data_IF_072239062039
#
_entry.id   IF_072239062039
#
_cell.length_a   1.000
_cell.length_b   1.000
_cell.length_c   1.000
_cell.angle_alpha   90.00
_cell.angle_beta   90.00
_cell.angle_gamma   90.00
#
_symmetry.space_group_name_H-M   'P 1'
#
loop_
_entity.id
_entity.type
_entity.pdbx_description
1 polymer ?
#
# COMPACT_ATOMS: atom_id res chain seq x y z
N UNK A 1 49.55 -1.78 -46.25
CA UNK A 1 50.41 -2.83 -45.38
C UNK A 1 51.03 -2.51 -44.19
N UNK A 2 51.12 -3.57 -43.58
CA UNK A 2 52.35 -3.88 -42.54
C UNK A 2 51.32 -3.98 -41.33
N UNK A 3 50.75 -4.86 -41.15
CA UNK A 3 50.69 -5.41 -39.39
C UNK A 3 52.19 -5.10 -38.82
N UNK A 4 51.82 -5.34 -37.11
CA UNK A 4 53.21 -5.92 -36.40
C UNK A 4 54.03 -4.59 -35.69
N UNK A 5 54.47 -4.52 -34.69
CA UNK A 5 54.81 -5.50 -33.62
C UNK A 5 54.24 -5.14 -32.25
N UNK A 6 52.78 -5.90 -31.09
CA UNK A 6 53.82 -6.93 -30.19
C UNK A 6 53.88 -5.84 -29.03
N UNK A 7 53.54 -6.09 -27.93
CA UNK A 7 53.77 -6.50 -26.40
C UNK A 7 55.32 -6.01 -26.37
N UNK A 8 55.77 -5.36 -25.21
CA UNK A 8 56.52 -5.60 -24.09
C UNK A 8 56.14 -4.43 -23.33
N UNK A 9 55.48 -4.33 -21.96
CA UNK A 9 55.64 -3.37 -20.84
C UNK A 9 54.09 -4.54 -20.14
N UNK A 10 54.56 -5.70 -19.98
CA UNK A 10 54.03 -6.19 -18.56
C UNK A 10 55.42 -6.27 -17.82
N UNK A 11 55.52 -5.69 -16.58
CA UNK A 11 56.87 -5.58 -15.51
C UNK A 11 56.95 -4.05 -15.14
N UNK A 12 55.76 -4.37 -14.32
CA UNK A 12 55.54 -3.27 -12.56
C UNK A 12 53.94 -3.53 -12.09
N UNK A 13 53.72 -4.53 -11.40
CA UNK A 13 52.97 -5.03 -9.94
C UNK A 13 52.86 -6.11 -10.35
N UNK A 14 54.16 -6.90 -9.40
CA UNK A 14 54.35 -8.31 -8.84
C UNK A 14 55.54 -8.25 -7.80
N UNK A 15 55.34 -7.34 -6.51
CA UNK A 15 56.25 -7.45 -5.50
C UNK A 15 55.07 -7.34 -4.69
N UNK A 16 54.55 -7.66 -3.59
CA UNK A 16 54.74 -7.13 -2.03
C UNK A 16 54.08 -8.73 -1.06
N UNK A 17 54.85 -8.62 -0.02
CA UNK A 17 54.99 -10.04 0.52
C UNK A 17 55.78 -9.82 1.98
N UNK A 18 55.43 -10.43 2.50
CA UNK A 18 54.95 -11.68 2.77
C UNK A 18 54.09 -11.71 4.94
N UNK A 19 53.68 -12.12 5.50
CA UNK A 19 53.64 -12.03 7.04
C UNK A 19 52.33 -11.81 7.29
N UNK A 20 51.61 -12.66 8.11
CA UNK A 20 51.91 -13.34 9.35
C UNK A 20 50.58 -14.15 9.59
N UNK A 21 50.93 -15.53 9.10
CA UNK A 21 50.97 -16.56 10.43
C UNK A 21 50.66 -16.56 12.04
N UNK A 22 49.71 -17.27 12.27
CA UNK A 22 49.55 -17.36 13.88
C UNK A 22 48.80 -18.79 13.49
N UNK A 23 49.92 -19.57 14.65
CA UNK A 23 49.23 -21.56 14.63
C UNK A 23 48.43 -21.44 15.22
N UNK A 24 47.70 -22.84 14.82
CA UNK A 24 46.70 -23.21 15.91
C UNK A 24 46.80 -24.62 16.70
N UNK A 25 46.38 -24.11 17.92
CA UNK A 25 47.29 -24.94 18.89
C UNK A 25 45.95 -25.71 19.58
N UNK A 26 45.82 -27.10 19.01
CA UNK A 26 44.82 -27.66 20.20
C UNK A 26 45.97 -28.72 20.61
N UNK A 27 45.69 -29.12 22.13
CA UNK A 27 45.91 -30.56 22.36
C UNK A 27 44.45 -30.77 23.36
N UNK A 28 44.40 -32.26 23.33
CA UNK A 28 42.98 -32.67 24.19
C UNK A 28 43.73 -33.37 25.36
N UNK A 29 42.85 -33.69 26.25
CA UNK A 29 42.48 -34.89 27.43
C UNK A 29 43.71 -34.66 27.94
N UNK A 30 43.59 -34.75 29.91
CA UNK A 30 43.32 -36.03 31.12
C UNK A 30 42.29 -35.87 31.81
N UNK A 31 41.77 -37.39 32.43
CA UNK A 31 41.36 -37.18 33.05
C UNK A 31 41.94 -37.86 34.68
N UNK A 32 40.95 -37.29 35.92
CA UNK A 32 40.50 -37.75 37.21
C UNK A 32 41.77 -38.75 38.21
N UNK A 33 41.66 -39.44 39.21
CA UNK A 33 40.36 -38.71 40.65
C UNK A 33 41.07 -38.43 41.43
N UNK A 34 40.06 -38.41 42.52
CA UNK A 34 40.21 -38.86 44.51
C UNK A 34 40.68 -37.80 45.32
N UNK A 35 41.15 -37.47 46.53
CA UNK A 35 39.84 -38.02 47.58
C UNK A 35 39.91 -36.84 48.52
N UNK A 36 38.94 -36.67 49.05
CA UNK A 36 38.18 -36.22 50.61
C UNK A 36 39.04 -35.20 51.44
N UNK A 37 38.63 -34.99 52.60
CA UNK A 37 38.01 -33.68 53.30
C UNK A 37 38.51 -33.67 54.10
N UNK A 38 38.99 -32.32 54.86
CA UNK A 38 38.73 -31.51 56.80
C UNK A 38 37.64 -30.46 57.13
N UNK A 39 37.38 -30.92 57.86
CA UNK A 39 36.39 -30.14 58.52
C UNK A 39 37.31 -29.56 60.36
N UNK A 40 36.94 -28.35 60.37
CA UNK A 40 37.08 -27.54 61.40
C UNK A 40 36.24 -26.07 61.24
N UNK A 41 35.87 -25.54 62.68
CA UNK A 41 35.56 -25.99 63.93
C UNK A 41 35.61 -24.92 64.95
N UNK A 42 34.06 -24.26 64.87
CA UNK A 42 33.15 -24.14 66.07
C UNK A 42 33.69 -22.78 66.32
N UNK A 43 32.48 -21.69 66.21
CA UNK A 43 31.86 -20.82 67.21
C UNK A 43 32.54 -19.66 68.00
N UNK A 44 31.89 -18.87 67.53
CA UNK A 44 31.07 -17.71 68.57
C UNK A 44 32.05 -16.80 69.42
N UNK A 45 31.65 -15.07 68.96
CA UNK A 45 31.01 -14.29 70.17
C UNK A 45 29.77 -13.16 69.40
N UNK A 46 29.01 -13.11 70.48
CA UNK A 46 27.99 -11.84 69.90
C UNK A 46 27.68 -10.84 71.29
N UNK A 47 28.46 -9.92 71.43
CA UNK A 47 28.32 -9.01 71.95
C UNK A 47 28.96 -7.17 71.56
N UNK A 48 28.32 -6.78 70.78
CA UNK A 48 28.47 -5.08 71.10
C UNK A 48 27.44 -4.46 70.19
N UNK A 49 26.50 -3.94 71.34
CA UNK A 49 26.00 -2.42 71.21
C UNK A 49 24.85 -2.05 70.16
N UNK A 50 23.62 -2.26 70.07
CA UNK A 50 23.08 -1.45 71.01
C UNK A 50 23.07 -0.10 70.88
N UNK A 51 23.12 0.58 69.15
CA UNK A 51 23.21 2.19 69.43
C UNK A 51 22.05 2.40 68.13
N UNK A 52 22.00 1.79 67.52
CA UNK A 52 21.03 2.40 65.59
C UNK A 52 19.83 2.09 65.68
N UNK A 53 19.21 1.32 66.42
CA UNK A 53 17.57 1.13 66.64
C UNK A 53 16.64 2.00 66.63
N UNK A 54 16.87 3.44 66.88
CA UNK A 54 16.09 4.44 67.14
C UNK A 54 16.17 5.83 66.43
N UNK A 55 16.98 5.79 65.48
CA UNK A 55 17.38 6.39 64.18
C UNK A 55 16.26 5.70 63.48
N UNK A 56 16.39 4.90 62.98
CA UNK A 56 15.90 4.03 61.61
C UNK A 56 14.50 4.13 61.35
N UNK A 57 13.81 4.36 62.83
CA UNK A 57 12.50 4.60 63.01
C UNK A 57 11.32 5.30 62.79
N UNK A 58 12.43 7.08 63.14
CA UNK A 58 11.86 8.05 62.88
C UNK A 58 11.87 8.67 61.17
N UNK A 59 13.38 8.34 60.45
CA UNK A 59 13.10 7.82 59.17
C UNK A 59 12.23 7.51 58.19
N UNK A 60 11.70 5.94 58.31
CA UNK A 60 10.43 5.26 57.92
C UNK A 60 9.69 6.17 57.92
N UNK A 61 8.83 6.54 58.99
CA UNK A 61 7.56 7.64 59.15
C UNK A 61 7.30 8.65 58.27
N UNK A 62 8.91 9.83 58.44
CA UNK A 62 8.98 10.70 57.29
C UNK A 62 8.70 10.35 55.52
N UNK A 63 9.50 9.32 55.67
CA UNK A 63 9.39 8.48 53.65
C UNK A 63 7.71 8.05 53.37
N UNK A 64 6.67 7.89 54.33
CA UNK A 64 5.25 7.42 54.48
C UNK A 64 4.65 8.66 54.71
N UNK A 65 5.23 9.39 55.20
CA UNK A 65 4.13 10.72 54.60
C UNK A 65 4.33 11.72 53.65
N UNK A 66 5.87 11.67 53.03
CA UNK A 66 6.12 12.89 52.10
C UNK A 66 5.04 11.96 50.62
N UNK A 67 4.66 10.52 50.69
CA UNK A 67 3.34 9.99 49.70
C UNK A 67 2.44 11.09 49.40
N UNK A 68 1.64 11.32 50.57
CA UNK A 68 0.39 11.78 50.63
C UNK A 68 0.37 13.03 50.24
N UNK A 69 1.63 13.72 50.22
CA UNK A 69 2.06 15.24 49.82
C UNK A 69 1.79 15.23 48.93
N UNK A 70 2.89 14.42 48.10
CA UNK A 70 3.41 14.73 46.68
C UNK A 70 1.75 13.97 46.02
N UNK A 71 1.35 13.58 46.51
CA UNK A 71 0.34 12.96 46.09
C UNK A 71 -0.85 13.77 45.34
N UNK A 72 -1.18 14.42 46.90
CA UNK A 72 -2.13 16.41 46.93
C UNK A 72 -1.26 16.98 46.38
N UNK A 73 -0.41 17.54 46.07
CA UNK A 73 0.16 18.40 45.17
C UNK A 73 0.31 17.69 43.38
N UNK A 74 0.07 16.78 43.39
CA UNK A 74 0.05 16.78 41.64
C UNK A 74 -1.64 16.73 41.68
N UNK A 75 -2.56 16.13 42.57
CA UNK A 75 -3.86 16.66 41.99
C UNK A 75 -4.43 18.12 42.03
N UNK A 76 -3.73 18.85 42.83
CA UNK A 76 -3.47 20.44 42.70
C UNK A 76 -3.31 21.06 41.87
N UNK A 77 -2.31 20.30 41.44
CA UNK A 77 -1.56 21.10 39.92
C UNK A 77 -2.13 20.44 38.55
N UNK A 78 -2.89 19.57 38.68
CA UNK A 78 -3.74 18.88 37.64
C UNK A 78 -4.66 19.76 36.68
N UNK A 79 -4.10 21.15 37.21
CA UNK A 79 -6.14 22.32 36.52
C UNK A 79 -4.63 23.38 35.37
N UNK A 80 -3.84 22.64 34.79
CA UNK A 80 -3.52 23.73 33.72
C UNK A 80 -4.52 23.49 32.66
N UNK A 81 -4.84 24.93 31.72
CA UNK A 81 -5.90 24.70 30.77
C UNK A 81 -5.62 23.35 29.69
N UNK A 82 -5.92 22.63 29.55
CA UNK A 82 -5.85 21.64 28.21
C UNK A 82 -5.56 22.10 27.09
N UNK A 83 -4.86 22.50 26.36
CA UNK A 83 -4.30 23.01 25.04
C UNK A 83 -5.05 22.10 24.06
N UNK A 84 -6.21 22.27 23.53
CA UNK A 84 -7.45 21.69 22.94
C UNK A 84 -6.33 20.94 21.72
N UNK A 85 -6.56 19.72 21.90
CA UNK A 85 -5.99 18.88 21.26
C UNK A 85 -7.21 19.00 19.70
N UNK A 86 -6.13 19.17 18.94
CA UNK A 86 -6.76 19.21 17.79
C UNK A 86 -7.34 18.92 17.17
N UNK A 87 -8.67 18.81 17.17
CA UNK A 87 -10.17 18.09 17.31
C UNK A 87 -9.89 17.60 16.18
N UNK A 88 -9.71 15.57 16.31
CA UNK A 88 -9.31 14.87 15.10
C UNK A 88 -10.70 15.53 14.01
N UNK A 89 -9.67 15.80 12.48
CA UNK A 89 -10.88 16.17 11.86
C UNK A 89 -11.44 14.71 11.10
N UNK A 90 -12.72 14.67 11.85
CA UNK A 90 -13.48 13.10 11.69
C UNK A 90 -12.74 13.09 10.00
N UNK A 91 -12.12 12.04 9.53
CA UNK A 91 -11.94 11.51 8.22
C UNK A 91 -13.07 11.25 7.46
N UNK A 92 -13.71 12.02 6.49
CA UNK A 92 -15.24 12.26 6.54
C UNK A 92 -15.29 10.50 6.70
N UNK A 93 -16.66 10.23 6.95
CA UNK A 93 -16.68 8.83 7.08
C UNK A 93 -17.21 8.05 5.62
N UNK A 94 -16.62 7.45 5.37
CA UNK A 94 -16.83 7.05 3.92
C UNK A 94 -17.97 7.19 3.11
N UNK A 95 -18.66 8.05 2.55
CA UNK A 95 -19.92 8.07 1.61
C UNK A 95 -20.16 7.13 1.28
N UNK A 96 -21.59 6.74 1.52
CA UNK A 96 -21.95 5.59 1.47
C UNK A 96 -21.87 4.89 -0.10
N UNK A 97 -21.36 3.95 -0.07
CA UNK A 97 -20.32 3.38 -1.11
C UNK A 97 -21.18 3.03 -2.40
N UNK A 98 -22.43 3.04 -2.37
CA UNK A 98 -23.22 3.24 -3.62
C UNK A 98 -24.12 3.97 -3.40
N UNK A 99 -24.99 4.51 -2.27
CA UNK A 99 -25.26 5.98 -2.88
C UNK A 99 -26.39 6.51 -3.89
N UNK A 100 -26.32 7.83 -4.59
CA UNK A 100 -27.14 7.95 -5.16
C UNK A 100 -26.00 7.66 -6.81
N UNK A 101 -25.13 6.75 -6.86
CA UNK A 101 -24.12 6.54 -7.59
C UNK A 101 -25.23 5.84 -9.36
N UNK A 102 -25.95 5.03 -9.08
CA UNK A 102 -26.36 4.43 -10.16
C UNK A 102 -27.51 5.74 -11.01
N UNK A 103 -27.99 5.83 -9.99
CA UNK A 103 -29.35 7.32 -10.45
C UNK A 103 -28.67 8.32 -11.56
N UNK A 104 -26.82 8.67 -10.96
CA UNK A 104 -26.40 9.87 -11.76
C UNK A 104 -25.97 8.90 -12.81
N UNK A 105 -25.55 7.82 -13.03
CA UNK A 105 -25.05 7.06 -14.46
C UNK A 105 -26.93 6.95 -15.19
N UNK A 106 -27.36 6.05 -14.70
CA UNK A 106 -28.57 6.20 -15.59
C UNK A 106 -29.56 7.42 -16.22
N UNK A 107 -29.08 8.60 -15.29
CA UNK A 107 -28.94 9.75 -15.77
C UNK A 107 -28.44 10.68 -16.75
N UNK A 108 -27.43 10.33 -16.74
CA UNK A 108 -25.95 10.48 -17.84
C UNK A 108 -26.21 9.86 -19.48
N UNK A 109 -26.29 8.59 -18.77
CA UNK A 109 -26.89 7.88 -20.35
C UNK A 109 -28.21 8.40 -20.43
N UNK A 110 -28.79 8.17 -20.23
CA UNK A 110 -30.57 9.09 -20.82
C UNK A 110 -30.23 10.60 -21.44
N UNK A 111 -29.59 11.66 -20.68
CA UNK A 111 -29.29 12.41 -20.94
C UNK A 111 -28.70 12.63 -22.86
N UNK A 112 -27.27 11.77 -22.87
CA UNK A 112 -26.69 11.57 -23.63
C UNK A 112 -27.11 11.31 -24.71
N UNK A 113 -28.79 10.30 -25.17
CA UNK A 113 -29.65 9.69 -26.17
C UNK A 113 -30.64 10.23 -26.39
N UNK A 114 -30.93 11.20 -25.09
CA UNK A 114 -32.23 12.62 -24.83
C UNK A 114 -31.87 14.08 -26.11
N UNK A 115 -33.05 14.67 -27.23
CA UNK A 115 -32.55 16.08 -27.37
C UNK A 115 -33.40 16.84 -27.70
N UNK A 116 -33.92 17.71 -28.87
CA UNK A 116 -34.51 18.17 -28.67
C UNK A 116 -36.26 17.72 -28.68
N UNK A 117 -37.12 17.93 -28.62
CA UNK A 117 -38.13 17.49 -28.38
C UNK A 117 -38.77 15.98 -27.76
N UNK A 118 -37.40 15.62 -26.82
CA UNK A 118 -37.49 14.29 -26.42
C UNK A 118 -37.02 14.83 -24.86
N UNK A 119 -37.05 15.86 -24.17
CA UNK A 119 -36.60 16.79 -22.86
C UNK A 119 -37.51 15.72 -21.55
N UNK A 120 -39.28 15.35 -21.94
CA UNK A 120 -39.91 14.69 -21.39
C UNK A 120 -39.02 12.96 -20.79
N UNK A 121 -38.39 12.30 -21.57
CA UNK A 121 -37.37 11.31 -21.12
C UNK A 121 -36.64 11.39 -19.67
N UNK A 122 -36.23 12.96 -19.43
CA UNK A 122 -35.26 13.18 -18.68
C UNK A 122 -36.00 13.57 -17.13
N UNK A 123 -37.72 13.82 -17.45
CA UNK A 123 -38.54 13.98 -16.38
C UNK A 123 -38.22 13.00 -14.93
N UNK A 124 -38.19 12.09 -15.01
CA UNK A 124 -37.52 10.69 -14.03
C UNK A 124 -36.61 11.25 -13.19
N UNK A 125 -35.89 12.01 -13.56
CA UNK A 125 -34.33 12.52 -13.21
C UNK A 125 -34.01 14.14 -12.69
N UNK A 126 -34.54 14.71 -13.41
CA UNK A 126 -34.62 16.31 -13.44
C UNK A 126 -35.94 17.04 -13.74
N UNK A 127 -36.72 17.89 -12.39
CA UNK A 127 -38.06 18.25 -13.09
C UNK A 127 -37.50 19.87 -13.38
N UNK A 128 -36.48 20.20 -13.48
CA UNK A 128 -36.17 21.39 -14.12
C UNK A 128 -36.95 22.09 -15.21
N UNK A 129 -36.77 23.01 -15.45
CA UNK A 129 -37.24 23.69 -17.54
C UNK A 129 -36.33 23.52 -17.91
N UNK A 130 -35.98 22.97 -19.07
CA UNK A 130 -34.58 23.29 -20.28
C UNK A 130 -35.25 23.16 -21.35
N UNK A 131 -34.31 22.79 -22.37
CA UNK A 131 -34.68 22.91 -24.19
C UNK A 131 -33.21 22.20 -24.40
N UNK A 132 -33.20 20.97 -24.69
CA UNK A 132 -31.93 20.48 -25.63
C UNK A 132 -31.65 21.04 -27.34
N UNK A 133 -30.88 21.32 -27.70
CA UNK A 133 -30.15 21.91 -28.77
C UNK A 133 -29.69 20.81 -29.57
N UNK A 134 -29.58 19.77 -29.23
CA UNK A 134 -28.95 18.01 -29.82
C UNK A 134 -30.27 17.55 -30.51
N UNK A 135 -30.24 17.13 -31.82
CA UNK A 135 -31.06 15.97 -32.06
C UNK A 135 -30.91 14.71 -31.30
N UNK A 136 -31.89 14.27 -30.93
CA UNK A 136 -32.45 13.12 -30.32
C UNK A 136 -31.71 11.77 -30.98
N UNK A 137 -31.03 11.13 -30.57
CA UNK A 137 -30.21 9.56 -30.59
C UNK A 137 -29.16 9.53 -31.72
N UNK A 138 -28.74 11.42 -31.39
CA UNK A 138 -27.41 11.58 -32.29
C UNK A 138 -25.97 11.17 -31.52
N UNK A 139 -26.28 10.65 -29.87
CA UNK A 139 -25.10 10.93 -29.32
C UNK A 139 -25.60 9.41 -28.44
N UNK A 140 -25.09 8.73 -27.58
CA UNK A 140 -25.18 7.77 -26.95
C UNK A 140 -24.49 7.24 -25.81
N UNK A 141 -24.33 6.80 -24.64
CA UNK A 141 -23.36 5.93 -24.03
C UNK A 141 -23.16 4.80 -24.08
N UNK A 142 -22.30 3.94 -24.40
CA UNK A 142 -22.10 2.65 -25.03
C UNK A 142 -21.82 2.00 -23.68
N UNK A 143 -21.08 2.69 -22.92
CA UNK A 143 -20.81 2.57 -21.38
C UNK A 143 -20.97 3.81 -20.55
N UNK A 144 -20.88 3.46 -19.01
CA UNK A 144 -21.01 4.05 -18.22
C UNK A 144 -20.49 4.12 -17.14
N UNK A 145 -19.95 4.82 -16.03
CA UNK A 145 -19.84 4.29 -14.79
C UNK A 145 -19.00 5.29 -14.04
N UNK A 146 -19.88 5.46 -12.53
CA UNK A 146 -19.56 6.09 -11.65
C UNK A 146 -17.69 6.16 -11.01
N UNK A 147 -17.41 7.36 -11.29
CA UNK A 147 -15.51 7.56 -10.66
C UNK A 147 -15.55 8.45 -9.41
N UNK A 148 -16.45 8.94 -9.13
CA UNK A 148 -16.39 10.16 -7.82
C UNK A 148 -17.90 10.03 -7.39
N UNK A 149 -17.99 9.75 -6.22
CA UNK A 149 -19.17 10.12 -5.45
C UNK A 149 -18.92 10.57 -3.96
N UNK A 150 -19.27 11.89 -3.91
CA UNK A 150 -19.11 12.75 -2.45
C UNK A 150 -20.19 13.54 -2.39
N UNK A 151 -20.40 13.46 -1.01
CA UNK A 151 -21.41 14.32 0.02
C UNK A 151 -20.92 15.95 -0.41
N UNK A 152 -21.52 16.48 -0.67
CA UNK A 152 -21.29 17.74 -0.44
C UNK A 152 -21.47 18.58 0.77
N UNK A 153 -23.20 18.28 1.16
CA UNK A 153 -23.73 18.49 1.98
C UNK A 153 -25.08 17.61 2.80
N UNK A 154 -25.19 17.37 3.77
CA UNK A 154 -26.02 16.28 3.77
C UNK A 154 -27.15 15.76 3.55
N UNK A 155 -27.50 14.88 2.43
CA UNK A 155 -28.21 14.72 1.60
C UNK A 155 -28.23 14.79 0.26
N UNK A 156 -27.17 15.79 -0.34
CA UNK A 156 -26.74 16.35 -1.54
C UNK A 156 -25.41 15.74 -1.57
N UNK A 157 -25.00 15.34 -2.87
CA UNK A 157 -23.99 14.98 -3.82
C UNK A 157 -24.11 15.23 -4.73
N UNK A 158 -22.48 15.82 -5.16
CA UNK A 158 -21.57 15.32 -6.21
C UNK A 158 -21.26 14.34 -7.05
N UNK A 159 -21.45 13.76 -8.28
CA UNK A 159 -21.52 12.69 -8.72
C UNK A 159 -20.66 13.03 -9.80
N UNK A 160 -19.59 12.55 -10.54
CA UNK A 160 -18.88 11.95 -11.41
C UNK A 160 -18.99 11.00 -12.31
N UNK A 161 -19.41 11.00 -13.37
CA UNK A 161 -19.74 9.73 -14.32
C UNK A 161 -19.15 9.83 -15.41
N UNK A 162 -18.12 8.56 -15.93
CA UNK A 162 -17.72 8.54 -17.29
C UNK A 162 -18.51 7.92 -18.32
N UNK A 163 -18.43 8.04 -19.24
CA UNK A 163 -19.29 7.44 -20.39
C UNK A 163 -18.11 7.70 -21.62
N UNK A 164 -18.27 6.56 -22.26
CA UNK A 164 -17.37 6.15 -23.51
C UNK A 164 -18.70 6.17 -24.50
N UNK A 165 -18.52 7.53 -25.11
CA UNK A 165 -19.81 7.93 -25.99
C UNK A 165 -19.50 7.32 -27.78
N UNK A 166 -20.61 7.36 -28.25
CA UNK A 166 -20.81 6.50 -29.52
C UNK A 166 -21.44 8.35 -29.94
N UNK A 167 -21.04 9.07 -31.24
CA UNK A 167 -22.11 9.61 -31.93
C UNK A 167 -22.51 8.95 -33.26
N UNK A 168 -23.94 9.27 -33.60
CA UNK A 168 -24.65 8.69 -34.90
C UNK A 168 -24.42 9.87 -35.91
N UNK A 169 -24.11 9.76 -37.08
CA UNK A 169 -24.43 11.16 -37.86
C UNK A 169 -25.93 10.68 -38.19
N UNK A 170 -26.89 11.55 -39.50
CA UNK A 170 -28.11 11.22 -39.76
C UNK A 170 -28.61 10.42 -40.84
N UNK A 171 -27.33 9.51 -40.53
CA UNK A 171 -27.73 7.84 -42.21
C UNK A 171 -27.57 6.89 -40.91
N UNK A 172 -27.26 7.02 -39.39
CA UNK A 172 -27.39 6.45 -38.53
C UNK A 172 -25.35 5.76 -38.44
N UNK A 173 -24.30 6.10 -39.11
CA UNK A 173 -23.15 5.98 -38.68
C UNK A 173 -22.62 6.29 -37.60
N UNK A 174 -22.28 5.31 -36.73
CA UNK A 174 -21.74 5.42 -35.48
C UNK A 174 -20.01 6.01 -35.70
N UNK A 175 -19.84 6.67 -34.72
CA UNK A 175 -18.58 6.91 -34.72
C UNK A 175 -18.05 7.21 -33.12
N UNK A 176 -17.61 6.67 -32.43
CA UNK A 176 -16.60 6.54 -30.73
C UNK A 176 -15.97 7.96 -30.78
N UNK A 177 -16.66 8.76 -29.97
CA UNK A 177 -15.52 10.35 -29.31
C UNK A 177 -14.44 10.01 -28.35
N UNK A 178 -15.44 8.48 -27.57
CA UNK A 178 -14.40 8.24 -26.86
C UNK A 178 -14.96 8.50 -25.40
N UNK A 179 -13.82 8.63 -24.17
CA UNK A 179 -14.64 8.61 -22.84
C UNK A 179 -14.57 9.74 -22.78
N UNK A 180 -15.93 10.61 -22.15
CA UNK A 180 -16.04 11.49 -21.20
C UNK A 180 -16.45 11.97 -19.90
N UNK A 181 -16.59 12.69 -19.64
CA UNK A 181 -16.56 12.89 -17.74
C UNK A 181 -17.64 14.02 -17.87
N UNK A 182 -18.70 13.82 -16.94
CA UNK A 182 -19.97 14.56 -16.59
C UNK A 182 -20.10 14.31 -15.25
N UNK A 183 -20.19 15.67 -14.67
CA UNK A 183 -20.61 15.89 -12.96
C UNK A 183 -21.76 16.06 -12.97
N UNK A 184 -22.81 15.79 -11.89
CA UNK A 184 -24.32 16.14 -11.76
C UNK A 184 -24.24 16.01 -10.17
N UNK A 185 -25.09 17.17 -10.00
CA UNK A 185 -25.66 17.18 -8.40
C UNK A 185 -27.40 16.59 -8.58
N UNK A 186 -27.20 15.82 -6.81
CA UNK A 186 -28.25 14.50 -6.77
C UNK A 186 -28.37 15.43 -5.35
N UNK A 187 -29.60 15.68 -5.32
CA UNK A 187 -30.25 15.32 -4.32
C UNK A 187 -31.17 13.64 -3.54
N UNK A 188 -30.60 13.47 -2.83
CA UNK A 188 -31.14 12.04 -2.21
C UNK A 188 -31.79 12.16 -0.35
N UNK A 189 -32.94 11.71 -0.66
CA UNK A 189 -33.76 11.47 0.49
C UNK A 189 -33.84 10.02 1.15
N UNK A 190 -34.54 9.75 2.49
CA UNK A 190 -34.45 8.17 2.49
C UNK A 190 -33.27 8.09 3.86
N UNK A 191 -32.85 6.70 3.87
CA UNK A 191 -32.16 6.41 4.71
C UNK A 191 -30.67 6.24 4.22
N UNK A 192 -29.39 6.57 5.19
CA UNK A 192 -27.68 6.86 5.29
C UNK A 192 -27.44 5.93 4.83
N UNK A 193 -27.98 4.68 4.22
CA UNK A 193 -27.12 3.64 3.25
C UNK A 193 -27.80 4.10 1.64
N UNK A 194 -28.97 4.91 1.51
CA UNK A 194 -29.42 4.91 0.28
C UNK A 194 -28.42 6.76 -0.03
N UNK A 195 -27.59 7.38 0.95
CA UNK A 195 -27.31 8.80 1.37
C UNK A 195 -28.30 9.53 1.39
N UNK A 196 -29.38 9.53 1.72
CA UNK A 196 -30.21 10.61 2.54
C UNK A 196 -29.80 10.70 3.52
N UNK A 197 -30.83 11.55 4.27
CA UNK A 197 -30.37 11.77 6.10
C UNK A 197 -31.34 11.52 6.86
N UNK A 198 -32.61 11.24 6.70
CA UNK A 198 -33.90 10.26 7.08
C UNK A 198 -33.14 8.87 7.97
N UNK A 199 -33.10 8.99 9.11
CA UNK A 199 -33.09 7.55 9.87
C UNK A 199 -34.49 5.87 9.90
N UNK A 200 -35.01 7.09 9.96
CA UNK A 200 -36.24 6.03 10.15
C UNK A 200 -36.82 5.75 9.05
N UNK A 201 -36.24 6.10 7.65
CA UNK A 201 -36.94 6.20 6.48
C UNK A 201 -36.74 4.75 5.80
N UNK A 202 -37.83 3.79 5.22
CA UNK A 202 -37.29 2.74 4.16
C UNK A 202 -36.99 3.16 2.92
N UNK A 203 -37.51 4.02 2.37
CA UNK A 203 -37.44 4.09 1.25
C UNK A 203 -36.57 5.73 0.59
N UNK A 204 -35.84 5.57 -0.22
CA UNK A 204 -35.23 6.25 -1.20
C UNK A 204 -35.40 7.43 -2.35
N UNK A 205 -35.63 8.68 -1.93
CA UNK A 205 -35.57 8.73 -2.97
C UNK A 205 -34.23 10.07 -3.92
N UNK A 206 -34.78 10.17 -5.05
CA UNK A 206 -33.34 10.70 -5.67
C UNK A 206 -34.07 12.07 -6.81
N UNK A 207 -32.84 12.98 -6.89
CA UNK A 207 -33.19 14.19 -7.91
C UNK A 207 -31.77 14.94 -8.18
N UNK A 208 -31.95 14.74 -9.43
CA UNK A 208 -30.82 15.89 -10.06
C UNK A 208 -31.13 17.21 -10.08
N UNK A 209 -29.97 18.23 -9.69
CA UNK A 209 -30.20 19.55 -9.56
C UNK A 209 -30.09 20.12 -10.73
N UNK A 210 -29.09 19.55 -11.45
CA UNK A 210 -28.73 20.55 -12.86
C UNK A 210 -28.96 19.50 -13.44
N UNK A 211 -28.89 19.59 -15.04
CA UNK A 211 -28.05 19.35 -16.24
C UNK A 211 -26.73 18.81 -16.24
N UNK A 212 -26.16 17.17 -16.75
CA UNK A 212 -25.05 16.96 -16.73
C UNK A 212 -23.72 18.10 -16.99
N UNK A 213 -22.98 18.06 -16.01
CA UNK A 213 -21.88 19.59 -16.53
C UNK A 213 -20.45 18.63 -16.85
N UNK A 214 -20.51 18.88 -18.47
CA UNK A 214 -18.82 18.03 -18.76
C UNK A 214 -17.75 18.98 -18.09
N UNK A 215 -17.24 17.69 -17.67
CA UNK A 215 -15.93 18.35 -16.80
C UNK A 215 -14.44 17.59 -17.15
N UNK A 216 -13.15 18.13 -16.83
CA UNK A 216 -11.86 17.66 -17.02
C UNK A 216 -11.86 15.74 -16.89
N UNK A 217 -11.33 14.96 -17.58
CA UNK A 217 -10.74 13.75 -16.74
C UNK A 217 -9.88 13.63 -15.42
N UNK A 218 -10.30 12.79 -14.99
CA UNK A 218 -9.16 13.14 -13.78
C UNK A 218 -8.06 12.43 -13.56
N UNK A 219 -6.87 13.26 -13.04
CA UNK A 219 -5.43 13.39 -13.31
C UNK A 219 -5.33 11.65 -13.12
N UNK A 220 -3.92 11.34 -14.15
CA UNK A 220 -3.65 10.29 -14.32
C UNK A 220 -2.35 10.68 -13.32
N UNK A 221 -2.24 8.90 -12.46
CA UNK A 221 -0.79 9.10 -11.34
C UNK A 221 -0.22 8.29 -12.47
N UNK A 222 0.96 8.66 -12.38
CA UNK A 222 2.21 7.62 -12.25
C UNK A 222 2.16 6.58 -10.82
N UNK A 223 2.28 5.10 -11.57
CA UNK A 223 2.49 4.18 -10.09
C UNK A 223 4.08 4.67 -9.56
N UNK A 224 4.38 4.27 -8.46
CA UNK A 224 4.95 3.63 -7.59
C UNK A 224 5.55 2.60 -8.08
N UNK A 225 7.09 2.72 -7.77
CA UNK A 225 7.74 1.74 -8.41
C UNK A 225 7.77 0.28 -7.80
N UNK A 226 7.88 -0.83 -8.75
CA UNK A 226 7.36 -1.89 -8.39
C UNK A 226 8.60 -2.51 -7.07
N UNK A 227 8.20 -3.46 -6.30
CA UNK A 227 9.71 -4.30 -5.22
C UNK A 227 10.04 -5.07 -5.95
N UNK A 228 9.52 -5.60 -7.36
CA UNK A 228 10.76 -6.78 -7.79
C UNK A 228 11.71 -5.57 -8.94
N UNK A 229 13.01 -6.15 -8.11
CA UNK A 229 14.15 -5.01 -8.38
C UNK A 229 14.79 -5.70 -9.76
N UNK A 230 14.81 -7.46 -9.45
CA UNK A 230 15.78 -8.39 -9.75
C UNK A 230 15.27 -9.16 -11.17
N UNK A 231 15.56 -8.71 -12.50
CA UNK A 231 15.08 -9.52 -13.29
C UNK A 231 15.72 -11.09 -13.63
N UNK A 232 14.89 -12.30 -13.81
CA UNK A 232 15.07 -13.43 -14.18
C UNK A 232 15.06 -13.97 -15.09
N UNK A 233 14.57 -12.85 -15.95
CA UNK A 233 14.29 -13.23 -17.65
C UNK A 233 13.48 -14.89 -17.66
N UNK A 234 13.50 -15.71 -18.55
CA UNK A 234 12.60 -16.74 -19.02
C UNK A 234 12.90 -18.36 -18.96
N UNK A 235 14.57 -18.49 -18.50
CA UNK A 235 14.67 -19.24 -18.52
C UNK A 235 14.11 -20.33 -17.32
N UNK A 236 13.77 -22.13 -17.46
CA UNK A 236 13.81 -22.87 -16.99
C UNK A 236 14.54 -23.11 -16.13
N UNK A 237 16.39 -23.15 -16.40
CA UNK A 237 17.17 -23.43 -15.40
C UNK A 237 17.25 -22.42 -14.17
N UNK A 238 16.36 -21.77 -13.89
CA UNK A 238 16.38 -21.02 -12.77
C UNK A 238 15.05 -21.62 -12.52
N UNK A 239 15.31 -22.70 -10.91
CA UNK A 239 13.72 -23.60 -10.26
C UNK A 239 12.76 -22.31 -10.18
N UNK A 240 13.13 -21.59 -9.42
CA UNK A 240 12.30 -20.34 -9.70
C UNK A 240 11.08 -20.40 -10.74
N UNK A 241 11.45 -19.94 -11.69
CA UNK A 241 10.81 -19.45 -13.35
C UNK A 241 10.24 -20.77 -13.35
N UNK A 242 11.00 -21.94 -13.26
CA UNK A 242 10.21 -22.99 -13.64
C UNK A 242 9.14 -23.73 -12.48
N UNK A 243 8.81 -23.29 -11.25
CA UNK A 243 7.88 -23.73 -10.50
C UNK A 243 6.59 -22.58 -10.96
N UNK A 244 6.80 -21.04 -11.23
CA UNK A 244 6.29 -20.29 -11.58
C UNK A 244 5.30 -20.41 -12.95
N UNK A 245 6.45 -21.26 -13.93
CA UNK A 245 5.67 -21.97 -15.28
C UNK A 245 4.81 -22.68 -15.32
N UNK A 246 5.08 -23.50 -14.69
CA UNK A 246 4.16 -24.90 -14.00
C UNK A 246 2.90 -24.50 -13.84
N UNK A 247 2.86 -23.76 -12.72
CA UNK A 247 1.79 -23.17 -11.61
C UNK A 247 0.76 -22.67 -13.07
N UNK A 248 1.30 -21.72 -13.61
CA UNK A 248 0.53 -20.89 -13.94
C UNK A 248 -0.18 -21.59 -15.49
N UNK A 249 0.92 -22.48 -15.73
CA UNK A 249 0.53 -23.57 -16.71
C UNK A 249 -0.70 -24.04 -16.78
N UNK A 250 -0.78 -24.96 -15.14
CA UNK A 250 -1.60 -25.55 -14.27
C UNK A 250 -3.10 -24.83 -14.16
N UNK A 251 -2.57 -23.68 -13.78
CA UNK A 251 -3.74 -22.74 -13.27
C UNK A 251 -4.80 -22.16 -14.43
N UNK A 252 -3.83 -21.79 -15.74
CA UNK A 252 -4.70 -20.95 -16.57
C UNK A 252 -5.51 -22.40 -17.81
N UNK A 253 -4.68 -23.00 -17.79
CA UNK A 253 -5.36 -23.96 -19.00
C UNK A 253 -6.12 -25.36 -18.50
N UNK A 254 -6.38 -25.56 -17.39
CA UNK A 254 -6.13 -26.64 -16.59
C UNK A 254 -5.53 -27.78 -16.94
N UNK A 255 -4.85 -27.93 -18.17
CA UNK A 255 -3.71 -28.92 -18.38
C UNK A 255 -3.35 -30.15 -17.57
N UNK A 256 -2.43 -30.02 -16.55
CA UNK A 256 -1.99 -30.40 -15.74
C UNK A 256 -2.67 -30.19 -13.97
N UNK A 257 -1.41 -31.24 -13.54
CA UNK A 257 -2.32 -30.81 -11.68
C UNK A 257 -1.21 -30.01 -11.29
N UNK A 258 -2.53 -28.93 -10.62
CA UNK A 258 -1.78 -27.61 -9.94
C UNK A 258 -1.20 -27.86 -8.32
N UNK A 259 -1.51 -28.92 -7.52
CA UNK A 259 -0.70 -29.22 -6.68
C UNK A 259 0.27 -29.92 -6.35
N UNK A 260 0.97 -30.14 -7.50
CA UNK A 260 2.14 -29.94 -7.39
C UNK A 260 3.40 -28.85 -7.56
N UNK A 261 2.21 -27.86 -7.96
CA UNK A 261 3.43 -26.50 -8.17
C UNK A 261 3.01 -25.43 -6.54
N UNK A 262 1.82 -25.95 -6.19
CA UNK A 262 1.37 -25.19 -4.64
C UNK A 262 1.73 -25.60 -3.16
N UNK A 263 1.92 -24.92 -2.01
CA UNK A 263 2.32 -25.26 -0.86
C UNK A 263 1.14 -25.98 -0.37
N UNK A 264 1.41 -27.06 1.08
CA UNK A 264 0.59 -27.67 1.05
C UNK A 264 -0.42 -26.69 2.16
N UNK A 265 -1.51 -27.04 2.33
CA UNK A 265 -2.44 -26.55 2.69
C UNK A 265 -3.24 -25.47 2.33
N UNK A 266 -2.49 -24.84 0.67
CA UNK A 266 -3.09 -23.40 -0.18
C UNK A 266 -4.27 -24.22 -0.88
N UNK A 267 -5.06 -23.27 -0.84
CA UNK A 267 -6.54 -23.70 -1.54
C UNK A 267 -6.74 -22.43 -2.50
N UNK A 268 -5.46 -23.13 -3.64
CA UNK A 268 -5.69 -22.34 -5.43
C UNK A 268 -6.89 -23.81 -5.99
N UNK A 269 -7.52 -23.27 -6.77
CA UNK A 269 -7.82 -23.75 -7.91
C UNK A 269 -7.59 -23.37 -9.35
N UNK A 270 -7.70 -24.10 -10.33
CA UNK A 270 -7.26 -24.03 -11.74
C UNK A 270 -9.11 -23.15 -12.47
N UNK A 271 -8.43 -22.17 -13.27
CA UNK A 271 -9.98 -21.21 -13.63
C UNK A 271 -10.53 -22.10 -14.43
N UNK A 272 -11.66 -22.04 -14.11
CA UNK A 272 -12.64 -23.18 -15.18
C UNK A 272 -14.15 -22.72 -15.10
N UNK A 273 -14.37 -22.71 -16.34
CA UNK A 273 -13.46 -23.45 -17.68
C UNK A 273 -12.08 -22.66 -17.85
N UNK A 274 -11.46 -23.59 -18.61
CA UNK A 274 -9.93 -23.00 -18.96
C UNK A 274 -10.44 -21.76 -20.28
N UNK A 275 -9.82 -20.71 -19.35
CA UNK A 275 -10.14 -20.02 -20.75
C UNK A 275 -8.80 -20.00 -21.52
N UNK A 276 -7.65 -20.29 -21.63
CA UNK A 276 -6.32 -20.52 -22.07
C UNK A 276 -6.15 -22.04 -22.71
N UNK A 277 -5.55 -22.16 -23.81
CA UNK A 277 -5.23 -23.31 -24.33
C UNK A 277 -3.82 -23.36 -24.59
N UNK A 278 -2.72 -22.38 -24.25
CA UNK A 278 -1.19 -22.37 -24.06
C UNK A 278 -0.80 -21.75 -23.65
N UNK A 279 0.51 -21.29 -22.35
CA UNK A 279 0.92 -20.76 -22.11
C UNK A 279 2.62 -20.12 -22.37
N UNK A 280 3.29 -18.87 -22.73
CA UNK A 280 4.45 -18.82 -22.56
C UNK A 280 4.70 -17.68 -21.51
N UNK A 281 5.77 -18.22 -20.38
CA UNK A 281 6.89 -17.03 -19.70
C UNK A 281 7.69 -16.08 -20.71
N UNK A 282 7.30 -15.41 -20.72
CA UNK A 282 8.02 -14.14 -21.29
C UNK A 282 9.21 -13.54 -20.41
N UNK A 283 9.01 -12.92 -19.09
CA UNK A 283 9.68 -12.43 -18.03
C UNK A 283 9.14 -12.79 -17.17
N UNK A 284 10.65 -12.85 -15.89
CA UNK A 284 10.06 -12.83 -14.57
C UNK A 284 10.94 -11.71 -13.58
N UNK A 285 10.25 -11.12 -12.73
CA UNK A 285 11.32 -10.36 -11.40
C UNK A 285 11.16 -10.92 -10.46
N UNK A 286 11.95 -10.73 -9.69
CA UNK A 286 12.03 -10.77 -8.00
C UNK A 286 12.21 -9.56 -7.06
N UNK A 287 12.03 -9.93 -5.89
CA UNK A 287 12.34 -9.05 -4.91
C UNK A 287 14.07 -9.35 -4.22
N UNK A 288 14.43 -10.56 -4.37
CA UNK A 288 15.76 -10.69 -4.08
C UNK A 288 16.75 -9.92 -4.53
N UNK A 289 17.83 -9.91 -3.77
CA UNK A 289 19.17 -8.84 -3.31
C UNK A 289 19.92 -9.57 -4.50
N UNK A 290 19.64 -10.14 -5.66
CA UNK A 290 21.02 -10.95 -6.51
C UNK A 290 20.71 -11.20 -7.67
N UNK A 291 21.38 -10.77 -8.89
CA UNK A 291 20.94 -11.33 -10.37
C UNK A 291 21.26 -12.63 -11.13
N UNK A 292 21.89 -13.08 -10.01
CA UNK A 292 22.33 -14.52 -10.68
C UNK A 292 21.25 -15.92 -10.41
N UNK A 293 21.03 -17.10 -11.08
CA UNK A 293 20.21 -18.17 -10.83
C UNK A 293 19.56 -18.99 -9.50
N UNK A 294 18.87 -18.65 -8.75
CA UNK A 294 18.79 -18.97 -7.37
C UNK A 294 18.93 -20.66 -7.30
N UNK A 295 19.84 -21.02 -6.62
CA UNK A 295 19.57 -22.25 -6.03
C UNK A 295 19.13 -22.56 -4.92
N UNK A 296 17.93 -23.05 -5.01
CA UNK A 296 16.26 -22.99 -3.90
C UNK A 296 17.29 -23.48 -2.23
N UNK A 297 16.88 -21.89 -1.70
CA UNK A 297 17.72 -21.59 -0.37
C UNK A 297 16.74 -22.57 0.61
N UNK A 298 17.15 -22.24 1.93
CA UNK A 298 17.04 -23.00 3.09
C UNK A 298 15.03 -22.57 3.14
N UNK A 299 14.46 -24.37 3.69
CA UNK A 299 13.53 -24.38 3.64
C UNK A 299 12.51 -22.99 4.27
N UNK A 300 11.58 -22.77 4.09
CA UNK A 300 10.86 -21.81 4.65
C UNK A 300 11.16 -20.36 4.09
N UNK A 301 12.05 -20.27 3.55
CA UNK A 301 12.49 -18.87 2.81
C UNK A 301 11.35 -18.55 1.78
N UNK A 302 11.22 -16.88 1.94
CA UNK A 302 10.16 -16.48 0.66
C UNK A 302 10.56 -15.61 -0.19
N UNK A 303 10.05 -15.77 -1.49
CA UNK A 303 10.14 -14.72 -2.67
C UNK A 303 9.10 -14.34 -3.50
N UNK A 304 8.94 -12.61 -3.64
CA UNK A 304 7.79 -12.48 -4.24
C UNK A 304 8.61 -12.46 -5.66
N UNK A 305 7.45 -12.47 -6.62
CA UNK A 305 7.55 -13.36 -8.09
C UNK A 305 6.53 -12.33 -8.68
N UNK A 306 7.10 -11.06 -10.02
CA UNK A 306 6.18 -10.60 -10.93
C UNK A 306 6.64 -11.15 -12.13
N UNK A 307 5.13 -11.87 -12.64
CA UNK A 307 5.86 -13.52 -13.77
C UNK A 307 5.15 -12.71 -15.10
N UNK A 308 5.34 -12.40 -15.99
CA UNK A 308 4.93 -11.90 -17.31
C UNK A 308 4.74 -12.73 -17.99
N UNK A 309 3.02 -13.31 -18.78
CA UNK A 309 3.02 -14.86 -19.74
C UNK A 309 2.58 -13.89 -20.87
N UNK A 310 3.07 -14.47 -22.14
CA UNK A 310 1.66 -14.89 -23.18
C UNK A 310 0.90 -15.91 -23.09
N UNK A 311 -0.45 -15.44 -22.74
CA UNK A 311 -1.39 -16.91 -22.63
C UNK A 311 -2.25 -16.97 -24.63
N UNK A 312 -2.70 -17.90 -24.80
CA UNK A 312 -3.39 -17.83 -26.21
C UNK A 312 -4.51 -18.90 -25.73
N UNK A 313 -5.71 -17.94 -26.07
CA UNK A 313 -7.62 -18.13 -26.21
C UNK A 313 -7.45 -19.54 -26.60
N UNK A 314 -8.75 -19.51 -26.49
CA UNK A 314 -9.55 -21.05 -27.15
C UNK A 314 -9.67 -20.65 -28.81
N UNK A 315 -9.40 -19.99 -29.50
CA UNK A 315 -9.30 -19.33 -30.78
C UNK A 315 -8.22 -18.98 -31.56
N UNK A 316 -7.03 -19.26 -30.83
CA UNK A 316 -5.76 -19.28 -31.15
C UNK A 316 -5.23 -17.71 -31.00
N UNK A 317 -5.86 -16.17 -30.27
CA UNK A 317 -5.36 -15.12 -30.42
C UNK A 317 -4.63 -14.76 -28.85
N UNK A 318 -3.23 -14.70 -29.01
CA UNK A 318 -2.48 -14.08 -27.80
C UNK A 318 -2.99 -12.94 -27.03
N UNK A 319 -2.49 -13.08 -25.58
CA UNK A 319 -3.12 -12.40 -24.09
C UNK A 319 -1.88 -12.27 -24.13
N UNK A 320 -1.58 -11.01 -23.66
CA UNK A 320 -0.27 -10.94 -22.31
C UNK A 320 -0.82 -10.42 -20.93
N UNK A 321 -0.47 -11.40 -19.90
CA UNK A 321 -1.06 -11.43 -18.58
C UNK A 321 0.13 -10.83 -17.55
N UNK A 322 -0.01 -10.74 -16.24
CA UNK A 322 1.15 -10.40 -15.43
C UNK A 322 0.36 -11.10 -14.49
N UNK A 323 1.51 -11.66 -12.86
CA UNK A 323 0.82 -12.21 -12.01
C UNK A 323 1.99 -12.04 -11.14
N UNK A 324 1.85 -11.43 -9.70
CA UNK A 324 2.28 -11.40 -8.28
C UNK A 324 2.33 -12.44 -7.68
N UNK A 325 3.28 -13.63 -7.67
CA UNK A 325 3.08 -14.83 -7.02
C UNK A 325 4.22 -14.48 -5.68
N UNK A 326 3.51 -15.11 -4.45
CA UNK A 326 4.71 -15.32 -3.83
C UNK A 326 4.90 -16.90 -3.47
N UNK A 327 5.97 -17.50 -3.69
CA UNK A 327 6.88 -18.62 -3.28
C UNK A 327 7.62 -18.63 -2.31
N UNK A 328 7.33 -20.07 -1.95
CA UNK A 328 8.10 -20.64 -0.03
C UNK A 328 8.84 -21.91 -0.97
N UNK A 329 10.42 -21.89 -0.25
CA UNK A 329 10.58 -22.96 -0.65
C UNK A 329 10.65 -24.26 0.35
N UNK A 330 10.86 -25.25 0.12
CA UNK A 330 10.51 -26.48 0.68
C UNK A 330 11.12 -27.68 0.30
N UNK A 331 11.71 -28.62 1.38
CA UNK A 331 12.25 -29.78 0.61
C UNK A 331 13.38 -29.46 -0.46
N UNK A 332 13.60 -28.50 -0.79
CA UNK A 332 14.50 -28.22 -1.89
C UNK A 332 14.28 -28.13 -3.58
N UNK A 333 13.02 -27.38 -3.36
CA UNK A 333 12.19 -26.82 -4.00
C UNK A 333 11.30 -25.94 -3.87
N UNK A 334 10.84 -24.89 -4.91
CA UNK A 334 9.79 -23.84 -4.68
C UNK A 334 8.09 -24.14 -4.40
N UNK A 335 7.60 -23.75 -3.99
CA UNK A 335 6.38 -23.98 -3.94
C UNK A 335 5.67 -22.88 -4.01
N UNK A 336 4.43 -22.75 -5.01
CA UNK A 336 3.63 -21.40 -4.97
C UNK A 336 2.35 -21.46 -3.74
N UNK A 337 2.79 -20.24 -2.55
CA UNK A 337 1.87 -20.54 -1.34
C UNK A 337 0.23 -19.25 -2.02
N UNK A 338 0.82 -18.61 -3.00
CA UNK A 338 -0.48 -17.52 -3.19
C UNK A 338 -0.29 -16.68 -4.87
N UNK A 339 -1.40 -16.34 -5.22
CA UNK A 339 -1.43 -15.86 -5.82
C UNK A 339 -1.83 -14.21 -5.81
N UNK A 340 -1.35 -13.12 -5.76
CA UNK A 340 -1.16 -11.88 -5.10
C UNK A 340 -2.01 -10.84 -5.71
N UNK A 341 -2.79 -9.93 -5.10
CA UNK A 341 -4.44 -9.50 -5.40
C UNK A 341 -3.43 -8.69 -6.44
N UNK A 342 -2.65 -7.82 -6.23
CA UNK A 342 -1.83 -6.58 -6.72
C UNK A 342 -0.36 -6.93 -6.46
N UNK A 343 0.69 -6.81 -7.74
CA UNK A 343 2.01 -6.47 -7.85
C UNK A 343 2.30 -5.36 -6.43
N UNK A 344 3.14 -5.97 -5.81
CA UNK A 344 3.75 -5.57 -4.62
C UNK A 344 4.30 -3.74 -5.11
N UNK A 345 3.89 -2.99 -4.58
CA UNK A 345 4.96 -1.09 -5.19
C UNK A 345 5.52 -1.29 -3.86
N UNK A 346 7.11 -0.72 -3.51
CA UNK A 346 8.28 0.00 -2.94
C UNK A 346 7.16 1.03 -2.11
N UNK A 347 7.20 0.68 -0.71
CA UNK A 347 7.47 1.73 0.38
C UNK A 347 8.12 2.81 -0.17
N UNK A 348 7.37 4.37 -0.36
CA UNK A 348 8.31 5.08 -0.38
C UNK A 348 8.65 5.30 1.00
N UNK A 349 10.32 5.56 1.22
CA UNK A 349 10.92 5.85 2.38
C UNK A 349 10.49 7.59 2.20
N UNK A 350 10.18 7.56 3.74
CA UNK A 350 9.98 9.22 4.27
C UNK A 350 11.30 9.92 4.05
N UNK A 351 11.03 11.04 3.56
CA UNK A 351 11.95 11.70 3.51
C UNK A 351 13.45 11.62 4.61
N UNK A 352 13.87 11.48 4.39
CA UNK A 352 15.22 10.84 5.42
C UNK A 352 15.09 12.53 5.95
N UNK A 353 15.20 12.76 7.34
CA UNK A 353 14.99 13.90 8.19
C UNK A 353 16.62 14.58 8.08
N UNK A 354 16.95 15.42 7.08
CA UNK A 354 17.70 16.33 7.00
C UNK A 354 18.01 16.79 8.45
N UNK A 355 19.76 16.15 9.15
CA UNK A 355 19.90 16.49 10.48
C UNK A 355 19.75 17.91 10.71
N UNK A 356 18.50 18.27 11.35
CA UNK A 356 18.34 19.72 11.96
C UNK A 356 19.28 20.47 12.52
N UNK A 357 20.27 21.35 12.10
CA UNK A 357 21.31 21.96 12.62
C UNK A 357 20.52 22.86 13.61
N UNK A 358 20.73 22.46 14.84
CA UNK A 358 20.33 23.63 15.38
C UNK A 358 21.14 24.30 15.89
N UNK A 359 20.82 25.70 15.28
CA UNK A 359 21.72 26.55 15.63
C UNK A 359 21.22 27.27 17.08
N UNK A 360 21.45 27.09 17.85
CA UNK A 360 21.45 27.89 19.48
C UNK A 360 21.43 29.28 19.14
N UNK A 361 20.58 29.88 19.05
CA UNK A 361 20.59 31.19 19.35
C UNK A 361 21.40 31.72 20.72
N UNK A 362 22.69 32.59 20.53
CA UNK A 362 23.56 33.23 21.95
C UNK A 362 22.71 34.21 22.46
N UNK A 363 22.08 34.77 23.62
CA UNK A 363 21.10 35.29 24.41
C UNK A 363 22.51 36.71 24.72
N UNK A 364 22.60 37.40 23.99
CA UNK A 364 23.59 38.40 24.47
C UNK A 364 22.69 39.60 23.34
N UNK A 365 22.91 41.04 24.10
CA UNK A 365 22.13 42.41 23.19
C UNK A 365 20.92 42.59 23.71
N UNK A 366 20.26 43.25 24.60
CA UNK A 366 18.95 43.46 24.94
C UNK A 366 19.04 45.68 25.05
N UNK A 367 18.14 45.94 25.17
CA UNK A 367 17.72 47.38 24.58
C UNK A 367 18.07 48.29 23.58
N UNK A 368 16.63 47.75 22.93
CA UNK A 368 16.12 49.63 22.80
C UNK A 368 14.15 49.58 22.38
N UNK A 369 13.74 50.79 23.27
CA UNK A 369 12.16 50.76 23.18
C UNK A 369 11.77 51.19 21.90
N UNK A 370 10.29 50.88 21.85
CA UNK A 370 9.66 51.08 20.64
C UNK A 370 9.01 53.03 20.64
N UNK A 371 9.69 54.04 19.93
CA UNK A 371 8.20 54.72 19.28
C UNK A 371 8.20 56.11 17.95
N UNK A 372 7.79 57.01 17.51
CA UNK A 372 6.60 56.15 16.78
C UNK A 372 6.95 56.95 15.05
N UNK A 373 6.21 56.85 14.52
CA UNK A 373 5.91 57.24 13.30
C UNK A 373 5.26 58.97 13.15
N UNK A 374 5.83 59.16 12.07
CA UNK A 374 5.18 60.36 10.94
C UNK A 374 5.16 60.11 9.50
N UNK A 375 4.40 59.89 8.72
CA UNK A 375 3.42 61.17 7.66
C UNK A 375 3.99 61.59 7.25
N UNK A 376 3.67 62.02 5.44
CA UNK A 376 4.15 62.59 4.43
C UNK A 376 5.55 62.51 3.99
N UNK A 377 5.49 63.17 2.75
CA UNK A 377 4.63 64.03 1.50
C UNK A 377 4.50 62.29 0.68
#
# INVERSE_FOLDING_TARGET
MKRQRRQRKADKKKQFVEAEVWDEEVEEHQESPTDQPDETGWKASTAHMSGISRLARVGAWALVASGPALGMLAFLSASGPAQGATKPVVAAAPASSVGPAGFAELFVAAYLQAGQGTERDLAPYYSGSFALAVKPGTREATQSTVLASREVQPGYWSITVAADVTAHDDKGKAKRLGVQYFRVGIQATGPASAGGTDKAASDAGYAATSLPAQVAAPASVKPGGLAYETDRGSSSADPSVETARGFLAAYLTGSTELDRYTSPGTRLQPISPAPYAALKVTGVQDDSSGSGQQKVPADGTVLHQLVQVDATDQAGSPVSLSYALTLKSRAGRWEVASVDDAPAIRASSPPSAAPHTTTTPSPDAATATPSPSPSNS
#
